data_IF_773438163260
#
_entry.id   IF_773438163260
#
_cell.length_a   1.000
_cell.length_b   1.000
_cell.length_c   1.000
_cell.angle_alpha   90.00
_cell.angle_beta   90.00
_cell.angle_gamma   90.00
#
_symmetry.space_group_name_H-M   'P 1'
#
loop_
_entity.id
_entity.type
_entity.pdbx_description
1 polymer ?
#
# COMPACT_ATOMS: atom_id res chain seq x y z
N UNK A 1 14.19 17.98 -20.62
CA UNK A 1 14.75 17.07 -21.78
C UNK A 1 13.43 16.20 -21.33
N UNK A 2 13.19 15.59 -22.64
CA UNK A 2 12.04 14.51 -21.77
C UNK A 2 12.24 13.49 -21.27
N UNK A 3 11.25 12.55 -20.57
CA UNK A 3 11.60 11.64 -19.42
C UNK A 3 10.66 10.76 -19.71
N UNK A 4 11.12 9.43 -21.02
CA UNK A 4 9.94 8.64 -20.67
C UNK A 4 10.36 7.22 -20.25
N UNK A 5 9.20 6.72 -19.60
CA UNK A 5 9.45 5.62 -18.73
C UNK A 5 9.20 4.54 -19.47
N UNK A 6 9.88 3.29 -19.95
CA UNK A 6 9.44 2.04 -20.23
C UNK A 6 9.32 0.79 -19.24
N UNK A 7 8.44 0.17 -19.45
CA UNK A 7 7.73 -0.93 -18.34
C UNK A 7 7.80 -2.25 -19.25
N UNK A 8 8.92 -2.93 -18.67
CA UNK A 8 8.84 -4.33 -19.54
C UNK A 8 8.07 -5.64 -18.85
N UNK A 9 6.89 -5.79 -19.14
CA UNK A 9 6.27 -6.84 -19.11
C UNK A 9 5.79 -8.01 -19.98
N UNK A 10 6.64 -8.17 -20.64
CA UNK A 10 6.35 -9.28 -21.43
C UNK A 10 6.84 -10.69 -21.09
N UNK A 11 8.01 -10.78 -19.93
CA UNK A 11 8.02 -12.27 -19.17
C UNK A 11 7.08 -13.32 -18.95
N UNK A 12 7.31 -14.45 -19.28
CA UNK A 12 5.81 -15.67 -19.05
C UNK A 12 6.50 -15.83 -17.55
N UNK A 13 6.57 -15.82 -16.81
CA UNK A 13 6.45 -15.66 -14.81
C UNK A 13 6.84 -17.31 -14.70
N UNK A 14 7.20 -18.29 -15.65
CA UNK A 14 7.28 -19.46 -14.77
C UNK A 14 7.68 -20.01 -13.40
N UNK A 15 8.87 -19.49 -12.83
CA UNK A 15 8.92 -19.54 -11.95
C UNK A 15 8.18 -19.40 -10.62
N UNK A 16 7.02 -18.99 -10.65
CA UNK A 16 5.97 -18.77 -9.56
C UNK A 16 4.85 -19.92 -9.44
N UNK A 17 5.20 -20.78 -10.74
CA UNK A 17 3.83 -22.35 -10.66
C UNK A 17 2.30 -21.56 -10.84
N UNK A 18 2.13 -20.42 -11.20
CA UNK A 18 0.82 -20.16 -10.93
C UNK A 18 -0.04 -19.87 -12.74
N UNK A 19 -0.96 -20.47 -12.91
CA UNK A 19 -2.02 -20.15 -14.05
C UNK A 19 -1.77 -18.81 -14.69
N UNK A 20 -1.37 -17.45 -14.20
CA UNK A 20 -1.69 -16.52 -14.82
C UNK A 20 -0.14 -15.62 -14.38
N UNK A 21 0.57 -14.79 -15.64
CA UNK A 21 1.33 -14.10 -15.19
C UNK A 21 1.33 -13.05 -14.12
N UNK A 22 2.67 -12.93 -13.34
CA UNK A 22 2.96 -12.26 -12.36
C UNK A 22 2.76 -10.98 -12.12
N UNK A 23 2.85 -10.49 -13.39
CA UNK A 23 2.78 -8.75 -13.68
C UNK A 23 1.34 -8.50 -13.97
N UNK A 24 0.35 -9.06 -13.66
CA UNK A 24 -1.15 -9.58 -14.42
C UNK A 24 -2.09 -9.70 -12.60
N UNK A 25 -1.12 -10.54 -11.69
CA UNK A 25 -1.72 -10.90 -9.96
C UNK A 25 -2.22 -9.74 -9.46
N UNK A 26 -3.27 -9.75 -8.92
CA UNK A 26 -4.00 -8.87 -7.89
C UNK A 26 -3.80 -8.66 -6.96
N UNK A 27 -3.04 -7.49 -6.18
CA UNK A 27 -2.72 -7.31 -4.64
C UNK A 27 -3.05 -6.15 -4.13
N UNK A 28 -3.62 -5.95 -3.28
CA UNK A 28 -4.59 -4.56 -2.63
C UNK A 28 -5.47 -4.45 -3.92
N UNK A 29 -6.23 -4.68 -4.67
CA UNK A 29 -7.26 -4.85 -5.45
C UNK A 29 -6.70 -4.37 -6.54
N UNK A 30 -5.36 -3.80 -7.27
CA UNK A 30 -5.30 -3.80 -8.44
C UNK A 30 -4.19 -4.52 -8.93
N UNK A 31 -3.31 -4.93 -10.10
CA UNK A 31 -2.74 -5.81 -10.46
C UNK A 31 -1.16 -5.41 -10.46
N UNK A 32 -0.55 -6.16 -9.98
CA UNK A 32 1.10 -5.43 -9.99
C UNK A 32 1.40 -4.63 -11.00
N UNK A 33 1.33 -5.04 -12.29
CA UNK A 33 1.39 -3.67 -13.75
C UNK A 33 1.00 -2.33 -13.11
N UNK A 34 -0.48 -2.45 -12.79
CA UNK A 34 -0.95 -1.13 -12.18
C UNK A 34 -0.63 -0.25 -11.07
N UNK A 35 0.44 -1.07 -10.28
CA UNK A 35 0.87 -0.74 -9.35
C UNK A 35 1.92 -0.03 -9.61
N UNK A 36 2.99 -0.74 -10.67
CA UNK A 36 3.70 0.00 -11.24
C UNK A 36 3.62 1.02 -12.35
N UNK A 37 2.82 0.84 -12.94
CA UNK A 37 2.46 2.58 -14.13
C UNK A 37 2.19 3.57 -13.26
N UNK A 38 1.51 3.23 -12.32
CA UNK A 38 0.65 4.38 -11.12
C UNK A 38 1.68 5.14 -10.32
N UNK A 39 3.11 4.28 -10.42
CA UNK A 39 4.26 5.45 -9.77
C UNK A 39 5.15 6.26 -10.95
N UNK A 40 4.73 5.63 -11.83
CA UNK A 40 5.23 6.68 -13.37
C UNK A 40 4.03 7.63 -14.06
N UNK A 41 2.95 7.37 -13.90
CA UNK A 41 2.08 7.96 -14.48
C UNK A 41 1.94 9.34 -13.04
N UNK A 42 1.60 9.14 -11.93
CA UNK A 42 1.78 10.35 -10.84
C UNK A 42 3.26 10.74 -11.24
N UNK A 43 3.88 10.58 -11.41
CA UNK A 43 5.42 11.33 -11.27
C UNK A 43 5.68 12.47 -12.26
N UNK A 44 5.65 14.10 -11.46
CA UNK A 44 5.36 15.08 -12.74
C UNK A 44 6.67 15.42 -13.66
N UNK A 45 7.97 14.72 -13.49
CA UNK A 45 8.62 14.86 -14.22
C UNK A 45 8.53 14.00 -15.55
N UNK A 46 7.61 12.60 -15.13
CA UNK A 46 7.80 11.74 -16.65
C UNK A 46 7.17 12.09 -17.50
N UNK A 47 7.42 12.36 -18.75
CA UNK A 47 6.33 12.72 -19.93
C UNK A 47 5.59 11.55 -20.76
N UNK A 48 6.37 10.48 -20.85
CA UNK A 48 5.18 9.36 -21.90
C UNK A 48 5.91 8.33 -20.95
N UNK A 49 4.75 7.04 -21.08
CA UNK A 49 5.02 5.57 -20.78
C UNK A 49 4.73 4.83 -21.73
N UNK A 50 5.82 4.03 -22.31
CA UNK A 50 5.92 2.53 -23.05
C UNK A 50 5.55 1.49 -22.55
N UNK A 51 4.73 0.70 -22.94
CA UNK A 51 4.51 -0.57 -21.80
C UNK A 51 4.88 -1.92 -22.88
N UNK A 52 5.78 -2.51 -22.44
CA UNK A 52 6.13 -3.89 -23.58
C UNK A 52 5.34 -5.30 -22.82
N UNK A 53 4.41 -5.76 -23.56
CA UNK A 53 3.83 -6.86 -22.94
C UNK A 53 4.11 -8.00 -24.17
N UNK A 54 3.79 -9.15 -23.70
CA UNK A 54 3.60 -10.39 -24.21
C UNK A 54 2.34 -10.42 -25.14
N UNK A 55 2.32 -10.50 -26.47
CA UNK A 55 1.28 -10.50 -27.50
C UNK A 55 -0.16 -11.22 -26.81
N UNK A 56 -0.19 -12.36 -26.27
CA UNK A 56 -1.46 -12.84 -25.71
C UNK A 56 -2.16 -12.18 -24.74
N UNK A 57 -1.02 -10.98 -23.76
CA UNK A 57 -1.92 -9.55 -23.12
C UNK A 57 -1.50 -8.73 -23.54
N UNK A 58 -1.78 -8.25 -24.49
CA UNK A 58 -1.84 -7.06 -25.50
C UNK A 58 -3.20 -6.25 -24.92
N UNK A 59 -4.49 -6.83 -25.80
CA UNK A 59 -5.79 -6.66 -25.30
C UNK A 59 -5.75 -6.23 -23.93
N UNK A 60 -5.86 -7.06 -22.87
CA UNK A 60 -5.90 -7.47 -21.72
C UNK A 60 -5.21 -6.11 -20.60
N UNK A 61 -3.94 -5.52 -21.24
CA UNK A 61 -3.19 -4.54 -21.17
C UNK A 61 -3.94 -3.48 -21.34
N UNK A 62 -4.39 -3.35 -22.65
CA UNK A 62 -5.40 -1.99 -22.91
C UNK A 62 -6.51 -1.87 -22.24
N UNK A 63 -7.08 -2.54 -21.79
CA UNK A 63 -8.39 -2.80 -21.09
C UNK A 63 -7.58 -2.25 -19.63
N UNK A 64 -6.50 -3.04 -19.17
CA UNK A 64 -6.14 -2.49 -17.66
C UNK A 64 -5.76 -0.82 -17.69
N UNK A 65 -5.59 -0.40 -18.64
CA UNK A 65 -4.42 0.71 -19.02
C UNK A 65 -5.73 2.05 -18.55
N UNK A 66 -6.73 1.60 -19.47
CA UNK A 66 -8.20 2.48 -19.80
C UNK A 66 -8.74 2.40 -18.28
N UNK A 67 -9.09 0.89 -18.29
CA UNK A 67 -10.41 1.48 -16.59
C UNK A 67 -9.54 2.13 -15.56
N UNK A 68 -8.25 2.14 -15.51
CA UNK A 68 -7.12 2.87 -14.63
C UNK A 68 -7.33 4.22 -14.61
N UNK A 69 -7.70 4.29 -15.80
CA UNK A 69 -8.08 6.17 -16.08
C UNK A 69 -6.41 6.62 -16.76
N UNK A 70 -5.61 5.87 -17.06
CA UNK A 70 -4.18 6.58 -17.07
C UNK A 70 -3.81 7.20 -18.05
N UNK A 71 -3.11 8.24 -18.47
CA UNK A 71 -2.85 9.36 -19.84
C UNK A 71 -1.44 9.72 -19.89
N UNK A 72 -0.24 8.91 -19.64
CA UNK A 72 0.84 9.17 -20.01
C UNK A 72 1.09 8.43 -20.94
N UNK A 73 0.47 6.93 -20.66
CA UNK A 73 0.60 5.93 -21.78
C UNK A 73 0.87 6.43 -23.38
N UNK A 74 1.66 6.53 -23.87
CA UNK A 74 1.74 6.58 -25.41
C UNK A 74 1.98 5.17 -26.27
N UNK A 75 2.37 4.45 -25.91
CA UNK A 75 2.23 3.21 -26.49
C UNK A 75 2.50 1.52 -26.11
N UNK A 76 1.50 0.99 -26.45
CA UNK A 76 1.66 -0.36 -25.62
C UNK A 76 2.22 -1.81 -26.95
N UNK A 77 2.91 -1.78 -26.68
CA UNK A 77 3.49 -3.04 -27.64
C UNK A 77 4.35 -4.09 -27.71
N UNK A 78 4.10 -5.02 -28.28
CA UNK A 78 4.22 -6.67 -28.35
C UNK A 78 5.65 -6.34 -27.98
N UNK A 79 6.51 -7.22 -26.69
CA UNK A 79 7.66 -7.41 -26.73
C UNK A 79 8.50 -8.42 -27.33
N UNK A 80 9.75 -8.53 -26.88
CA UNK A 80 10.36 -9.73 -27.67
C UNK A 80 10.67 -10.97 -26.92
N UNK A 81 10.56 -12.09 -27.57
CA UNK A 81 11.34 -13.59 -26.83
C UNK A 81 12.31 -13.08 -25.56
N UNK A 82 12.86 -12.06 -25.60
CA UNK A 82 14.06 -12.19 -24.27
C UNK A 82 13.90 -10.35 -24.04
N UNK A 83 14.20 -10.42 -22.58
CA UNK A 83 13.76 -9.00 -21.78
C UNK A 83 14.97 -8.25 -22.80
N UNK A 84 16.26 -8.11 -23.19
CA UNK A 84 17.09 -7.64 -24.38
C UNK A 84 16.32 -6.79 -25.41
N UNK A 85 15.60 -8.15 -26.75
CA UNK A 85 14.21 -7.82 -27.26
C UNK A 85 13.79 -6.76 -27.29
N UNK A 86 12.57 -7.07 -25.54
CA UNK A 86 11.41 -6.37 -25.56
C UNK A 86 11.93 -4.99 -25.35
N UNK A 87 13.31 -4.99 -24.75
CA UNK A 87 14.00 -3.46 -24.01
C UNK A 87 14.19 -2.73 -25.63
N UNK A 88 15.01 -3.32 -26.43
CA UNK A 88 15.14 -2.60 -27.80
C UNK A 88 14.01 -2.69 -28.23
N UNK A 89 12.90 -3.02 -28.61
CA UNK A 89 12.07 -2.74 -28.80
C UNK A 89 11.26 -1.54 -28.68
N UNK A 90 11.08 -1.58 -27.55
CA UNK A 90 10.41 -0.34 -26.55
C UNK A 90 11.50 0.98 -27.00
N UNK A 91 12.60 0.67 -27.03
CA UNK A 91 13.71 2.08 -27.41
C UNK A 91 13.03 2.49 -28.82
N UNK A 92 13.32 1.31 -29.69
CA UNK A 92 12.94 1.85 -30.88
C UNK A 92 11.37 2.56 -31.13
N UNK A 93 10.39 2.47 -30.41
CA UNK A 93 9.24 3.15 -30.51
C UNK A 93 8.74 4.10 -29.93
N UNK A 94 10.25 5.13 -29.29
CA UNK A 94 10.26 6.12 -28.63
C UNK A 94 10.58 6.87 -30.03
N UNK A 95 9.36 7.80 -30.26
CA UNK A 95 9.30 9.15 -31.42
C UNK A 95 10.68 9.89 -31.51
N UNK A 96 10.73 10.71 -30.01
CA UNK A 96 11.67 11.62 -29.71
C UNK A 96 13.02 10.92 -29.60
N UNK A 97 14.13 11.22 -30.14
CA UNK A 97 15.83 11.00 -30.22
C UNK A 97 16.42 11.65 -29.28
N UNK A 98 15.71 12.98 -28.85
CA UNK A 98 16.51 13.44 -28.08
C UNK A 98 15.75 13.77 -26.10
N UNK A 99 16.19 12.21 -25.78
CA UNK A 99 14.86 11.90 -24.09
C UNK A 99 15.94 11.52 -23.78
N UNK A 100 15.63 11.28 -22.30
CA UNK A 100 15.55 10.54 -21.26
C UNK A 100 15.14 9.04 -21.49
N UNK A 101 15.58 7.77 -20.65
CA UNK A 101 14.51 6.51 -20.86
C UNK A 101 14.71 6.17 -19.31
N UNK A 102 13.75 5.47 -19.06
CA UNK A 102 14.22 4.89 -17.91
C UNK A 102 13.13 3.37 -17.87
N UNK A 103 14.06 2.70 -17.86
CA UNK A 103 13.62 1.02 -18.03
C UNK A 103 13.32 0.53 -16.95
N UNK A 104 12.08 -0.28 -16.83
CA UNK A 104 11.88 -0.93 -15.60
C UNK A 104 10.86 -2.11 -15.35
N UNK A 105 11.34 -3.02 -14.75
CA UNK A 105 10.46 -4.09 -14.65
C UNK A 105 9.14 -4.08 -14.22
N UNK A 106 7.94 -4.52 -14.49
CA UNK A 106 6.71 -4.66 -14.57
C UNK A 106 6.40 -4.95 -13.59
N UNK A 107 7.46 -5.97 -12.59
CA UNK A 107 7.27 -7.04 -10.88
C UNK A 107 7.91 -6.75 -9.81
N UNK A 108 7.77 -4.98 -9.87
CA UNK A 108 8.95 -3.69 -9.00
C UNK A 108 7.52 -2.88 -9.03
N UNK A 109 6.49 -3.14 -7.92
CA UNK A 109 5.54 -2.04 -7.92
C UNK A 109 5.54 -1.56 -6.67
N UNK A 110 7.04 -1.20 -5.95
CA UNK A 110 6.94 -0.64 -4.76
C UNK A 110 8.33 0.46 -4.89
N UNK A 111 8.59 0.61 -6.05
CA UNK A 111 9.48 1.99 -6.49
C UNK A 111 9.13 3.01 -5.67
N UNK A 112 9.77 3.72 -5.43
CA UNK A 112 9.64 5.15 -4.81
C UNK A 112 9.69 6.11 -5.98
N UNK A 113 9.06 7.57 -5.80
CA UNK A 113 9.77 8.77 -6.44
C UNK A 113 10.73 9.14 -6.04
N UNK A 114 11.22 9.07 -5.11
CA UNK A 114 12.61 9.21 -4.35
C UNK A 114 13.82 8.72 -5.71
N UNK A 115 13.60 7.40 -6.07
CA UNK A 115 14.43 6.93 -6.35
C UNK A 115 14.17 7.23 -7.98
N UNK A 116 13.27 7.45 -8.98
CA UNK A 116 12.62 8.32 -9.90
C UNK A 116 13.31 9.83 -10.19
N UNK A 117 13.55 10.60 -8.96
CA UNK A 117 14.15 11.97 -9.12
C UNK A 117 15.50 11.82 -8.83
N UNK A 118 15.94 10.74 -8.12
CA UNK A 118 17.47 10.73 -8.29
C UNK A 118 18.08 10.09 -9.81
N UNK A 119 17.21 9.00 -10.53
CA UNK A 119 17.82 8.87 -11.48
C UNK A 119 17.17 10.19 -12.44
N UNK A 120 16.82 10.75 -12.39
CA UNK A 120 16.26 12.24 -13.48
C UNK A 120 17.55 13.48 -13.12
N UNK A 121 18.16 13.50 -11.80
CA UNK A 121 18.67 14.49 -11.41
C UNK A 121 20.20 13.64 -11.84
N UNK A 122 21.11 12.21 -11.88
CA UNK A 122 21.96 11.49 -12.69
C UNK A 122 22.11 11.93 -14.00
N UNK A 123 20.54 11.77 -14.80
CA UNK A 123 20.92 11.67 -16.26
C UNK A 123 21.32 12.94 -16.44
N UNK A 124 21.34 14.46 -15.77
CA UNK A 124 21.65 15.67 -15.95
C UNK A 124 23.13 15.54 -16.84
N UNK A 125 23.93 14.79 -15.52
CA UNK A 125 25.40 14.57 -15.61
C UNK A 125 26.23 13.24 -15.97
N UNK A 126 25.44 12.28 -16.13
CA UNK A 126 25.47 11.18 -17.06
C UNK A 126 24.40 10.54 -17.69
N UNK A 127 24.95 9.72 -18.27
CA UNK A 127 24.22 9.33 -19.71
C UNK A 127 23.89 7.77 -19.63
N UNK A 128 24.44 6.99 -18.79
CA UNK A 128 23.87 6.07 -17.95
C UNK A 128 23.82 5.95 -16.54
N UNK A 129 22.40 5.17 -16.03
CA UNK A 129 22.41 5.52 -14.67
C UNK A 129 21.71 4.09 -13.84
N UNK A 130 22.21 3.28 -13.00
CA UNK A 130 21.95 2.12 -12.54
C UNK A 130 21.69 2.16 -11.25
N UNK A 131 19.88 1.98 -10.66
CA UNK A 131 19.93 1.96 -8.97
C UNK A 131 20.39 0.63 -7.88
N UNK A 132 20.79 0.69 -7.29
CA UNK A 132 21.48 -0.68 -6.70
C UNK A 132 21.40 -0.34 -5.14
N UNK A 133 21.62 -1.21 -4.46
CA UNK A 133 21.47 -1.70 -3.47
C UNK A 133 22.86 -2.54 -2.94
N UNK A 134 23.35 -1.94 -1.26
CA UNK A 134 23.96 -2.91 -0.50
C UNK A 134 23.82 -4.53 -0.34
N UNK A 135 24.50 -5.32 -0.81
CA UNK A 135 24.58 -6.58 -0.67
C UNK A 135 24.36 -6.95 1.36
N UNK A 136 23.24 -7.51 2.07
CA UNK A 136 23.44 -8.16 3.15
C UNK A 136 24.04 -9.36 3.29
N UNK A 137 23.84 -10.51 2.25
CA UNK A 137 24.36 -11.74 2.41
C UNK A 137 25.32 -11.72 1.89
N UNK A 138 26.54 -12.61 1.95
CA UNK A 138 27.90 -12.70 1.32
C UNK A 138 27.45 -13.13 -0.12
N UNK A 139 28.39 -12.83 -1.00
CA UNK A 139 28.35 -13.55 -2.38
C UNK A 139 29.28 -14.53 -2.65
N UNK A 140 29.24 -15.51 -3.13
CA UNK A 140 30.20 -16.51 -3.59
C UNK A 140 30.04 -16.75 -5.01
N UNK A 141 31.25 -16.93 -5.56
CA UNK A 141 31.48 -17.06 -7.28
C UNK A 141 31.99 -18.74 -7.24
N UNK A 142 31.03 -19.15 -7.74
CA UNK A 142 31.20 -21.17 -8.15
C UNK A 142 32.11 -21.25 -9.45
N UNK A 143 33.12 -21.97 -9.33
CA UNK A 143 33.59 -22.93 -10.69
C UNK A 143 32.73 -23.56 -11.28
N UNK A 144 33.02 -24.33 -12.48
CA UNK A 144 31.93 -25.22 -13.21
C UNK A 144 31.86 -26.34 -12.60
N UNK A 145 32.76 -26.84 -11.27
CA UNK A 145 32.69 -27.89 -10.68
C UNK A 145 31.73 -27.90 -9.50
N UNK A 146 31.23 -26.55 -9.24
CA UNK A 146 30.16 -26.02 -8.09
C UNK A 146 31.47 -25.70 -6.95
N UNK A 147 32.44 -25.78 -6.76
CA UNK A 147 33.67 -25.08 -5.72
C UNK A 147 33.76 -23.64 -5.53
N UNK A 148 33.55 -23.01 -4.29
CA UNK A 148 33.67 -21.78 -4.20
C UNK A 148 35.49 -21.07 -5.10
N UNK A 149 35.16 -20.82 -6.31
CA UNK A 149 36.42 -20.23 -6.73
C UNK A 149 36.91 -18.86 -5.96
N UNK A 150 35.80 -17.76 -5.65
CA UNK A 150 36.16 -16.97 -5.11
C UNK A 150 34.82 -16.16 -4.35
N UNK A 151 35.30 -15.28 -3.19
CA UNK A 151 34.73 -14.47 -2.22
C UNK A 151 34.53 -12.92 -2.38
N UNK A 152 34.36 -12.17 -3.32
CA UNK A 152 34.43 -11.18 -3.52
C UNK A 152 34.44 -9.79 -2.28
N UNK A 153 34.71 -8.56 -2.33
CA UNK A 153 35.07 -7.95 -1.17
C UNK A 153 33.38 -7.41 -1.22
N UNK A 154 32.70 -7.86 -0.15
CA UNK A 154 30.94 -7.42 -0.23
C UNK A 154 31.18 -5.73 0.12
N UNK A 155 32.02 -4.82 0.22
CA UNK A 155 32.08 -3.33 0.10
C UNK A 155 31.91 -2.66 -0.88
N UNK A 156 32.21 -3.55 -2.23
CA UNK A 156 32.31 -3.27 -2.99
C UNK A 156 31.11 -3.69 -4.37
N UNK A 157 30.32 -4.81 -3.43
CA UNK A 157 29.39 -5.42 -4.10
C UNK A 157 28.06 -4.42 -4.06
N UNK A 158 27.46 -4.50 -5.47
CA UNK A 158 25.82 -3.93 -4.94
C UNK A 158 24.95 -4.96 -6.10
N UNK A 159 23.56 -4.88 -5.24
CA UNK A 159 22.44 -5.74 -5.70
C UNK A 159 21.44 -5.01 -6.76
N UNK A 160 21.69 -4.76 -8.32
CA UNK A 160 20.94 -4.34 -9.64
C UNK A 160 19.42 -4.41 -9.05
N UNK A 161 18.87 -3.07 -9.01
CA UNK A 161 17.47 -2.91 -9.19
C UNK A 161 17.17 -2.15 -10.66
N UNK A 162 15.72 -1.83 -10.95
CA UNK A 162 15.38 -1.23 -11.79
C UNK A 162 14.63 0.09 -11.07
N UNK A 163 14.16 1.43 -11.62
CA UNK A 163 14.73 1.67 -13.24
C UNK A 163 16.02 1.41 -13.47
N UNK A 164 16.69 1.34 -14.59
CA UNK A 164 17.74 1.44 -15.50
C UNK A 164 17.81 2.57 -16.67
N UNK A 165 18.58 4.10 -16.32
CA UNK A 165 18.27 5.25 -16.98
C UNK A 165 19.81 5.65 -18.06
N UNK A 166 19.11 5.83 -19.29
CA UNK A 166 19.92 6.12 -20.14
C UNK A 166 19.53 7.49 -20.99
N UNK A 167 19.95 8.05 -21.31
CA UNK A 167 20.08 9.18 -22.43
C UNK A 167 19.71 7.62 -24.03
N UNK A 168 19.14 8.17 -24.63
CA UNK A 168 18.36 6.99 -25.48
C UNK A 168 18.98 7.10 -26.75
N UNK A 169 20.21 7.66 -27.18
CA UNK A 169 20.64 7.66 -28.33
C UNK A 169 22.02 6.85 -28.28
N UNK A 170 22.76 6.43 -27.03
CA UNK A 170 23.86 5.87 -26.07
C UNK A 170 22.83 4.15 -26.17
N UNK A 171 21.94 3.63 -25.39
CA UNK A 171 21.12 2.80 -25.19
C UNK A 171 20.51 2.35 -26.47
N UNK A 172 20.28 3.10 -27.36
CA UNK A 172 19.12 2.49 -29.01
C UNK A 172 20.79 2.22 -29.02
N UNK A 173 22.26 2.79 -29.40
CA UNK A 173 23.34 2.79 -30.29
C UNK A 173 23.85 0.82 -29.34
N UNK A 174 23.73 0.98 -27.94
CA UNK A 174 24.15 -0.76 -27.40
C UNK A 174 23.45 -1.45 -27.67
N UNK A 175 22.42 -1.45 -28.22
CA UNK A 175 21.43 -2.65 -28.96
C UNK A 175 21.56 -2.77 -29.98
N UNK A 176 21.44 -1.82 -31.30
CA UNK A 176 22.29 -1.84 -32.24
C UNK A 176 23.41 -2.76 -33.24
N UNK A 177 24.78 -2.30 -31.63
CA UNK A 177 26.07 -3.04 -31.31
C UNK A 177 25.69 -4.15 -31.29
N UNK A 178 24.72 -4.44 -30.16
CA UNK A 178 24.60 -6.34 -29.64
C UNK A 178 23.86 -6.74 -30.54
N UNK A 179 23.01 -6.35 -31.16
CA UNK A 179 22.36 -7.73 -32.77
C UNK A 179 23.24 -7.52 -33.78
N UNK A 180 24.26 -6.77 -34.13
CA UNK A 180 25.65 -7.22 -34.85
C UNK A 180 26.51 -8.27 -34.14
N UNK A 181 26.66 -8.19 -33.00
CA UNK A 181 27.70 -9.15 -32.54
C UNK A 181 26.97 -10.86 -31.71
N UNK A 182 27.24 -11.67 -32.57
CA UNK A 182 27.37 -13.11 -31.92
C UNK A 182 27.70 -13.75 -30.82
N UNK A 183 28.38 -13.07 -30.23
CA UNK A 183 29.18 -12.87 -28.14
C UNK A 183 28.50 -12.29 -27.76
N UNK A 184 27.32 -11.48 -28.21
CA UNK A 184 26.49 -10.68 -26.76
C UNK A 184 25.33 -11.05 -26.29
N UNK A 185 25.12 -13.12 -26.63
CA UNK A 185 23.58 -13.89 -26.59
C UNK A 185 23.80 -13.75 -24.73
N UNK A 186 24.53 -13.64 -24.06
CA UNK A 186 24.94 -13.65 -22.48
C UNK A 186 24.26 -12.39 -21.84
N UNK A 187 24.37 -11.34 -22.27
CA UNK A 187 24.17 -10.20 -21.60
C UNK A 187 22.41 -9.57 -20.98
N UNK A 188 22.57 -10.17 -19.80
CA UNK A 188 20.85 -10.04 -19.70
C UNK A 188 20.33 -8.81 -18.64
N UNK A 189 21.51 -7.45 -18.99
CA UNK A 189 21.16 -6.37 -18.19
C UNK A 189 21.86 -5.05 -19.00
N UNK A 190 20.36 -4.06 -18.92
CA UNK A 190 21.14 -2.85 -20.59
C UNK A 190 22.14 -2.07 -19.84
N UNK A 191 22.48 -2.30 -18.42
CA UNK A 191 24.02 -1.13 -18.42
C UNK A 191 25.38 -1.90 -19.19
N UNK A 192 25.19 -3.43 -18.94
CA UNK A 192 26.49 -4.81 -18.93
C UNK A 192 26.52 -4.40 -20.64
N UNK A 193 25.58 -3.98 -21.45
CA UNK A 193 25.29 -3.24 -22.85
C UNK A 193 26.41 -1.84 -23.08
N UNK A 194 25.95 -1.44 -22.01
CA UNK A 194 26.53 0.31 -22.62
C UNK A 194 28.12 -0.09 -21.95
N UNK A 195 27.74 -0.92 -21.04
CA UNK A 195 29.99 -0.72 -20.59
C UNK A 195 30.74 -1.90 -21.77
N UNK A 196 29.73 -2.75 -22.28
CA UNK A 196 30.63 -4.05 -23.20
C UNK A 196 31.13 -3.11 -24.18
N UNK A 197 30.56 -1.88 -24.77
CA UNK A 197 30.26 -1.40 -26.09
C UNK A 197 31.00 -0.12 -26.02
N UNK A 198 32.24 0.43 -24.20
CA UNK A 198 32.41 1.46 -24.21
C UNK A 198 31.78 2.85 -24.80
N UNK A 199 30.38 2.94 -24.73
CA UNK A 199 29.82 3.93 -24.95
C UNK A 199 29.33 5.11 -23.87
N UNK A 200 29.15 5.05 -22.42
CA UNK A 200 29.56 5.89 -21.82
C UNK A 200 29.84 4.78 -20.07
N UNK A 201 30.17 5.72 -19.27
CA UNK A 201 30.15 4.87 -17.93
C UNK A 201 28.79 5.07 -17.40
N UNK A 202 28.34 3.99 -16.37
CA UNK A 202 27.64 3.98 -15.64
C UNK A 202 26.99 4.41 -14.37
N UNK A 203 26.82 5.54 -13.87
CA UNK A 203 26.60 6.05 -12.49
C UNK A 203 25.90 5.27 -11.50
N UNK A 204 25.73 4.76 -10.42
CA UNK A 204 24.88 4.44 -9.78
C UNK A 204 24.27 5.26 -8.30
N UNK A 205 22.82 5.10 -8.25
CA UNK A 205 22.18 5.71 -7.51
C UNK A 205 21.91 5.00 -6.93
N UNK A 206 21.61 5.16 -5.22
CA UNK A 206 20.86 4.44 -3.80
C UNK A 206 19.52 4.01 -4.15
N UNK A 207 19.22 2.73 -4.36
CA UNK A 207 18.07 1.89 -4.27
C UNK A 207 17.43 2.02 -3.03
N UNK A 208 16.26 1.02 -2.91
CA UNK A 208 15.11 0.68 -1.84
C UNK A 208 15.33 -0.74 -1.83
N UNK A 209 15.35 -0.82 -0.51
CA UNK A 209 14.97 -2.64 -0.15
C UNK A 209 13.84 -2.70 -0.41
N UNK A 210 12.65 -1.84 -0.50
CA UNK A 210 11.45 -2.58 -0.68
C UNK A 210 11.14 -1.82 -2.18
N UNK A 211 12.19 -1.85 -3.15
CA UNK A 211 12.17 -1.69 -4.58
C UNK A 211 12.29 -3.25 -5.02
N UNK A 212 11.83 -4.27 -4.33
CA UNK A 212 11.87 -5.29 -4.53
C UNK A 212 11.28 -6.00 -5.53
N UNK A 213 11.78 -7.25 -6.53
CA UNK A 213 11.31 -7.44 -7.52
C UNK A 213 10.60 -8.68 -6.98
N UNK A 214 9.20 -9.06 -7.31
CA UNK A 214 8.20 -9.86 -7.61
C UNK A 214 8.62 -11.29 -8.70
N UNK A 215 9.63 -12.07 -7.52
CA UNK A 215 10.31 -13.36 -8.72
C UNK A 215 9.17 -14.79 -7.89
N UNK A 216 9.69 -14.76 -6.50
CA UNK A 216 9.48 -16.20 -6.08
C UNK A 216 7.65 -16.12 -5.37
N UNK A 217 7.07 -17.10 -5.38
CA UNK A 217 6.18 -17.31 -4.32
C UNK A 217 5.87 -16.24 -3.00
N UNK A 218 6.65 -16.74 -2.18
CA UNK A 218 7.00 -15.67 -0.90
C UNK A 218 7.12 -14.13 -1.40
N UNK A 219 7.57 -13.73 -2.20
CA UNK A 219 7.61 -12.18 -2.77
C UNK A 219 6.19 -11.86 -2.92
N UNK A 220 5.14 -12.71 -3.04
CA UNK A 220 3.96 -11.92 -3.65
C UNK A 220 3.34 -12.16 -2.14
N UNK A 221 3.43 -13.28 -1.12
CA UNK A 221 2.94 -12.73 0.28
C UNK A 221 3.69 -11.35 0.46
N UNK A 222 5.26 -11.16 0.64
CA UNK A 222 5.38 -10.08 1.43
C UNK A 222 4.95 -9.18 0.32
N UNK A 223 4.99 -9.22 -0.59
CA UNK A 223 4.38 -7.81 -1.10
C UNK A 223 3.12 -7.51 -1.33
N UNK A 224 1.99 -8.00 -0.94
CA UNK A 224 0.03 -8.28 0.14
C UNK A 224 0.77 -7.43 1.66
N UNK A 225 1.57 -7.90 2.54
CA UNK A 225 2.00 -7.71 3.46
C UNK A 225 2.34 -5.86 3.17
N UNK A 226 3.38 -5.87 2.62
CA UNK A 226 4.00 -4.52 2.03
C UNK A 226 2.95 -3.52 1.34
N UNK A 227 1.90 -4.07 0.77
CA UNK A 227 0.73 -3.13 0.44
C UNK A 227 0.13 -2.63 1.33
N UNK A 228 -0.28 -3.11 2.31
CA UNK A 228 -0.81 -3.73 3.89
C UNK A 228 -0.13 -2.38 4.70
N UNK A 229 1.05 -2.46 4.90
CA UNK A 229 2.13 -1.83 5.58
C UNK A 229 2.48 -0.06 4.75
N UNK A 230 2.64 0.08 3.71
CA UNK A 230 2.95 1.11 3.22
C UNK A 230 1.58 2.26 2.71
N UNK A 231 0.65 2.02 2.39
CA UNK A 231 -0.92 2.39 2.75
C UNK A 231 -0.78 2.51 3.57
N UNK A 232 -0.20 3.76 5.23
CA UNK A 232 -1.21 4.61 5.39
C UNK A 232 -0.53 5.92 5.82
N UNK A 233 0.31 6.50 4.56
CA UNK A 233 0.38 8.13 4.83
C UNK A 233 -0.82 8.62 4.43
N UNK A 234 -1.89 9.08 5.43
CA UNK A 234 -2.91 9.64 4.67
C UNK A 234 -2.58 10.78 4.46
N UNK A 235 -2.19 11.96 3.66
CA UNK A 235 -2.11 13.58 3.54
C UNK A 235 -3.24 13.92 4.22
N UNK A 236 -3.16 14.94 4.86
CA UNK A 236 -4.56 15.58 5.19
C UNK A 236 -5.01 16.04 4.11
N UNK A 237 -6.08 15.85 4.77
CA UNK A 237 -7.98 16.05 3.38
C UNK A 237 -7.77 17.38 3.30
N UNK A 238 -8.40 18.09 2.32
CA UNK A 238 -8.88 19.48 2.63
C UNK A 238 -10.07 19.89 3.38
N UNK A 239 -9.98 19.66 4.81
CA UNK A 239 -10.77 19.84 5.69
C UNK A 239 -12.13 20.60 5.47
N UNK A 240 -12.16 21.24 4.52
CA UNK A 240 -13.59 21.42 3.73
C UNK A 240 -14.53 20.14 3.37
N UNK A 241 -13.96 19.37 2.86
CA UNK A 241 -14.64 18.38 2.75
C UNK A 241 -15.33 17.78 3.86
N UNK A 242 -15.04 17.87 5.06
CA UNK A 242 -16.07 17.14 6.02
C UNK A 242 -17.05 17.98 6.54
N UNK A 243 -17.33 19.30 6.07
CA UNK A 243 -18.31 20.32 6.18
C UNK A 243 -19.75 19.65 6.10
N UNK A 244 -20.40 19.87 7.15
CA UNK A 244 -22.06 19.32 6.60
C UNK A 244 -22.25 17.76 6.55
N UNK A 245 -20.89 17.01 6.61
CA UNK A 245 -21.42 16.06 6.90
C UNK A 245 -21.75 15.61 7.85
N UNK A 246 -22.35 14.06 7.74
CA UNK A 246 -23.10 13.86 9.40
C UNK A 246 -22.20 12.45 10.06
N UNK A 247 -21.95 12.60 10.81
CA UNK A 247 -21.32 11.96 11.91
C UNK A 247 -21.96 10.83 12.86
N UNK A 248 -21.87 9.70 13.13
CA UNK A 248 -22.28 9.27 14.40
C UNK A 248 -20.86 8.30 14.64
N UNK A 249 -20.82 8.57 15.90
CA UNK A 249 -19.58 8.25 16.89
C UNK A 249 -20.05 7.47 18.31
N UNK A 250 -19.82 6.11 17.71
CA UNK A 250 -19.99 5.06 19.23
C UNK A 250 -18.74 5.01 20.02
N UNK A 251 -18.53 5.41 21.37
CA UNK A 251 -17.74 5.90 21.65
C UNK A 251 -16.82 6.78 22.06
N UNK A 252 -17.47 8.14 21.87
CA UNK A 252 -17.18 8.82 22.14
C UNK A 252 -17.03 9.88 23.33
N UNK A 253 -17.29 9.10 24.18
CA UNK A 253 -17.30 10.26 25.79
C UNK A 253 -15.99 10.41 26.37
N UNK A 254 -14.90 9.79 25.63
CA UNK A 254 -13.34 9.51 26.33
C UNK A 254 -12.44 9.09 25.16
N UNK A 255 -11.51 9.46 25.51
CA UNK A 255 -10.06 8.91 25.21
C UNK A 255 -10.25 9.45 23.11
N UNK A 256 -9.65 8.39 22.16
CA UNK A 256 -9.71 8.91 21.03
C UNK A 256 -11.22 8.83 20.15
N UNK A 257 -12.22 8.48 20.87
CA UNK A 257 -13.75 8.68 20.23
C UNK A 257 -13.69 9.98 20.57
N UNK A 258 -13.24 10.72 21.62
CA UNK A 258 -13.66 12.10 22.18
C UNK A 258 -13.00 13.40 21.14
N UNK A 259 -12.09 12.93 20.88
CA UNK A 259 -10.33 13.81 19.69
C UNK A 259 -11.37 13.30 18.46
N UNK A 260 -11.67 12.33 18.10
CA UNK A 260 -12.47 12.08 16.96
C UNK A 260 -13.44 13.79 16.36
N UNK A 261 -14.21 13.71 17.77
CA UNK A 261 -15.65 14.53 17.65
C UNK A 261 -15.39 15.60 17.96
N UNK A 262 -13.96 16.19 18.45
CA UNK A 262 -13.74 17.54 18.81
C UNK A 262 -13.08 18.31 17.37
N UNK A 263 -12.36 17.30 16.92
CA UNK A 263 -11.52 17.68 15.49
C UNK A 263 -12.59 17.33 14.17
N UNK A 264 -13.31 16.76 14.08
CA UNK A 264 -14.49 17.02 13.45
C UNK A 264 -15.26 17.88 13.28
N UNK A 265 -15.84 18.46 14.42
CA UNK A 265 -16.37 19.31 14.81
C UNK A 265 -16.02 20.82 14.50
N UNK A 266 -14.61 20.73 14.58
CA UNK A 266 -13.61 21.74 14.24
C UNK A 266 -13.73 22.09 12.72
N UNK A 267 -14.03 20.83 11.83
CA UNK A 267 -13.85 20.96 10.58
C UNK A 267 -15.23 21.11 9.73
N UNK A 268 -16.42 21.23 10.69
CA UNK A 268 -17.67 21.70 10.54
C UNK A 268 -18.53 20.75 9.68
N UNK A 269 -18.57 19.34 10.68
CA UNK A 269 -19.22 18.77 10.44
C UNK A 269 -20.17 18.49 11.44
N UNK A 270 -21.29 17.97 11.29
CA UNK A 270 -22.49 17.63 12.62
C UNK A 270 -22.13 16.27 13.27
N UNK A 271 -21.58 16.05 14.27
CA UNK A 271 -21.34 15.43 15.19
C UNK A 271 -22.26 14.87 16.30
N UNK A 272 -23.00 13.64 16.31
CA UNK A 272 -23.85 12.78 17.17
C UNK A 272 -23.30 11.77 18.11
N UNK A 273 -23.03 11.76 19.33
CA UNK A 273 -22.05 10.95 19.96
C UNK A 273 -22.57 10.48 20.85
N UNK A 274 -22.32 8.46 21.18
CA UNK A 274 -23.08 7.58 22.07
C UNK A 274 -21.73 6.70 22.56
N UNK A 275 -22.39 7.02 23.74
CA UNK A 275 -21.82 6.04 24.55
C UNK A 275 -22.56 5.42 26.04
N UNK A 276 -22.32 4.70 26.84
CA UNK A 276 -22.82 3.92 28.10
C UNK A 276 -22.84 5.11 28.61
N UNK A 277 -22.57 5.97 28.66
CA UNK A 277 -23.19 7.73 29.67
C UNK A 277 -24.26 8.12 29.07
N UNK A 278 -24.43 7.92 27.55
CA UNK A 278 -25.92 8.92 27.35
C UNK A 278 -26.82 7.35 26.98
N UNK A 279 -26.67 5.99 27.64
CA UNK A 279 -27.63 5.26 27.48
C UNK A 279 -26.83 4.26 26.45
N UNK A 280 -26.31 4.87 25.42
CA UNK A 280 -26.60 3.52 23.85
C UNK A 280 -25.05 3.04 24.54
N UNK A 281 -25.70 1.79 24.46
CA UNK A 281 -24.54 0.02 24.75
C UNK A 281 -24.37 -0.82 23.04
N UNK A 282 -23.28 -0.84 22.41
CA UNK A 282 -22.89 -1.20 21.23
C UNK A 282 -23.31 -2.46 21.23
N UNK A 283 -23.21 -3.38 22.45
CA UNK A 283 -23.21 -4.77 22.98
C UNK A 283 -24.86 -5.07 22.81
N UNK A 284 -25.93 -3.73 22.36
CA UNK A 284 -27.13 -4.32 22.78
C UNK A 284 -27.84 -3.74 20.94
N UNK A 285 -28.33 -4.53 20.60
CA UNK A 285 -28.55 -4.09 18.88
C UNK A 285 -29.78 -2.57 18.71
N UNK A 286 -30.49 -2.89 19.80
CA UNK A 286 -31.61 -1.78 19.76
C UNK A 286 -31.40 -0.31 20.04
N UNK A 287 -30.44 -0.81 21.12
CA UNK A 287 -29.86 0.87 21.27
C UNK A 287 -29.20 1.55 19.72
N UNK A 288 -28.09 0.30 19.44
CA UNK A 288 -27.33 0.73 18.52
C UNK A 288 -28.95 1.63 17.11
N UNK A 289 -29.58 0.44 16.57
CA UNK A 289 -30.41 0.94 15.58
C UNK A 289 -31.64 2.60 15.91
N UNK A 290 -31.80 2.55 17.42
CA UNK A 290 -32.57 3.30 17.79
C UNK A 290 -31.50 4.95 17.54
N UNK A 291 -30.25 4.72 18.15
CA UNK A 291 -29.13 5.83 18.06
C UNK A 291 -28.97 6.32 16.57
N UNK A 292 -28.50 5.37 15.57
CA UNK A 292 -28.82 5.78 13.82
C UNK A 292 -30.17 5.59 13.40
N UNK A 293 -31.51 5.20 13.92
CA UNK A 293 -32.88 5.72 13.20
C UNK A 293 -32.91 7.47 13.89
N UNK A 294 -32.93 8.04 15.14
CA UNK A 294 -32.81 9.24 15.98
C UNK A 294 -32.03 10.31 14.70
N UNK A 295 -30.72 9.88 14.49
CA UNK A 295 -29.38 10.81 13.44
C UNK A 295 -29.98 10.88 12.13
N UNK A 296 -30.69 10.13 11.85
CA UNK A 296 -30.81 9.52 9.95
C UNK A 296 -32.91 10.41 10.32
N UNK A 297 -32.91 10.37 11.37
CA UNK A 297 -34.66 11.35 11.22
C UNK A 297 -34.46 12.91 11.52
N UNK A 298 -33.49 13.01 11.86
CA UNK A 298 -33.06 14.78 12.40
C UNK A 298 -32.49 15.09 11.51
N UNK A 299 -31.40 14.45 10.69
CA UNK A 299 -30.48 15.16 9.52
C UNK A 299 -31.07 14.73 8.11
N UNK A 300 -31.46 13.77 7.52
CA UNK A 300 -31.93 13.03 6.84
C UNK A 300 -30.79 12.31 6.15
N UNK A 301 -29.57 12.12 6.85
CA UNK A 301 -28.56 11.44 6.36
C UNK A 301 -27.54 11.19 7.15
N UNK A 302 -26.50 9.66 7.05
CA UNK A 302 -25.21 9.83 7.76
C UNK A 302 -24.24 9.60 6.46
N UNK A 303 -23.93 10.40 7.15
CA UNK A 303 -22.37 10.08 6.15
C UNK A 303 -20.97 9.09 6.67
N UNK A 304 -21.01 9.16 7.87
CA UNK A 304 -19.91 8.54 8.32
C UNK A 304 -20.31 7.79 9.87
N UNK A 305 -20.05 6.58 10.06
CA UNK A 305 -20.52 5.93 11.30
C UNK A 305 -18.94 5.39 12.19
N UNK A 306 -18.91 5.92 13.44
CA UNK A 306 -17.50 5.28 14.04
C UNK A 306 -17.65 4.46 14.69
N UNK A 307 -16.55 3.41 15.17
CA UNK A 307 -17.02 2.62 15.86
C UNK A 307 -15.46 2.93 17.18
N UNK A 308 -14.91 3.60 18.50
CA UNK A 308 -14.25 3.11 19.40
C UNK A 308 -14.47 2.85 20.22
N UNK A 309 -15.80 2.22 20.26
CA UNK A 309 -16.49 1.41 21.45
C UNK A 309 -15.65 0.15 21.85
N UNK A 310 -14.75 -0.02 22.85
CA UNK A 310 -14.32 -1.25 23.38
C UNK A 310 -13.48 -1.84 24.53
N UNK A 311 -13.53 -2.79 25.17
CA UNK A 311 -13.00 -2.73 26.58
C UNK A 311 -11.87 -3.68 26.42
N UNK A 312 -10.72 -3.29 27.58
CA UNK A 312 -9.87 -4.43 27.43
C UNK A 312 -9.33 -4.78 28.96
N UNK A 313 -9.54 -5.91 28.71
CA UNK A 313 -9.14 -7.03 30.69
C UNK A 313 -8.48 -7.78 30.78
N UNK A 314 -7.03 -7.37 31.42
CA UNK A 314 -5.95 -8.25 30.96
C UNK A 314 -5.91 -9.42 32.38
N UNK A 315 -5.49 -10.38 31.84
CA UNK A 315 -5.54 -11.70 32.83
C UNK A 315 -5.67 -12.99 32.29
N UNK A 316 -4.60 -13.92 32.86
CA UNK A 316 -4.62 -15.51 32.30
C UNK A 316 -5.83 -16.14 31.97
N UNK A 317 -5.89 -16.79 30.80
CA UNK A 317 -7.60 -16.94 30.65
C UNK A 317 -8.33 -18.20 31.58
N UNK A 318 -7.03 -18.83 32.29
CA UNK A 318 -7.84 -19.74 33.33
C UNK A 318 -8.31 -18.93 34.15
N UNK A 319 -7.95 -17.87 34.71
CA UNK A 319 -8.29 -16.88 35.61
C UNK A 319 -9.49 -16.56 35.95
N UNK A 320 -9.65 -15.66 34.18
CA UNK A 320 -11.09 -15.14 33.83
C UNK A 320 -12.52 -15.68 33.91
N UNK A 321 -13.21 -15.04 34.20
CA UNK A 321 -15.01 -15.58 34.29
C UNK A 321 -14.82 -15.51 32.99
N UNK A 322 -15.88 -16.90 32.70
CA UNK A 322 -17.07 -16.93 31.29
C UNK A 322 -17.93 -15.67 31.52
N UNK A 323 -18.24 -14.65 32.15
CA UNK A 323 -19.27 -13.57 32.21
C UNK A 323 -18.79 -12.26 31.78
N UNK A 324 -17.25 -11.93 32.46
CA UNK A 324 -16.13 -11.54 31.87
C UNK A 324 -15.63 -11.34 30.32
N UNK A 325 -15.51 -12.19 30.17
CA UNK A 325 -15.13 -12.85 28.54
C UNK A 325 -16.42 -12.50 28.15
N UNK A 326 -17.69 -13.11 28.00
CA UNK A 326 -18.55 -13.09 27.36
C UNK A 326 -19.02 -11.86 27.32
N UNK A 327 -18.96 -10.86 27.84
CA UNK A 327 -19.20 -9.24 28.21
C UNK A 327 -18.34 -8.42 27.41
N UNK A 328 -16.70 -9.05 27.27
CA UNK A 328 -15.46 -8.26 26.45
C UNK A 328 -15.86 -8.50 24.79
N UNK A 329 -16.57 -9.85 24.06
CA UNK A 329 -16.63 -10.09 22.98
C UNK A 329 -17.91 -9.65 23.25
N UNK A 330 -19.03 -9.22 23.58
CA UNK A 330 -20.19 -8.75 23.19
C UNK A 330 -20.07 -7.22 22.72
N UNK A 331 -19.20 -6.55 23.98
CA UNK A 331 -18.96 -5.04 23.66
C UNK A 331 -17.80 -5.06 22.18
N UNK A 332 -16.92 -5.70 22.35
CA UNK A 332 -15.09 -5.76 21.39
C UNK A 332 -15.89 -6.33 19.98
N UNK A 333 -16.49 -7.12 19.61
CA UNK A 333 -16.76 -7.52 18.10
C UNK A 333 -18.48 -7.99 18.19
N UNK A 334 -19.63 -8.21 18.53
CA UNK A 334 -21.03 -8.44 18.40
C UNK A 334 -21.13 -6.64 18.61
N UNK A 335 -20.76 -6.13 19.26
CA UNK A 335 -20.61 -4.49 19.14
C UNK A 335 -20.39 -3.93 17.78
N UNK A 336 -18.77 -4.14 17.10
CA UNK A 336 -18.65 -3.80 15.84
C UNK A 336 -19.98 -4.50 15.02
N UNK A 337 -20.30 -5.78 15.04
CA UNK A 337 -21.37 -6.25 14.37
C UNK A 337 -22.70 -5.22 14.32
N UNK A 338 -22.86 -5.05 15.40
CA UNK A 338 -24.10 -4.80 15.29
C UNK A 338 -23.98 -2.73 14.84
N UNK A 339 -23.03 -2.84 15.56
CA UNK A 339 -22.98 -1.02 14.42
C UNK A 339 -22.88 -1.33 12.76
N UNK A 340 -22.38 -2.06 11.99
CA UNK A 340 -21.63 -2.49 11.21
C UNK A 340 -23.52 -2.80 10.32
N UNK A 341 -24.15 -3.64 10.88
CA UNK A 341 -25.67 -4.11 10.50
C UNK A 341 -26.79 -2.97 10.17
N UNK A 342 -26.21 -2.54 11.59
CA UNK A 342 -27.57 -1.54 10.89
C UNK A 342 -27.51 -0.43 10.53
N UNK A 343 -25.77 -0.01 10.50
CA UNK A 343 -25.42 1.56 9.85
C UNK A 343 -25.91 0.98 8.02
N UNK A 344 -25.73 0.14 7.41
CA UNK A 344 -25.53 -0.32 6.01
C UNK A 344 -26.61 0.59 4.92
N UNK A 345 -27.49 0.29 5.67
CA UNK A 345 -28.87 1.35 4.87
C UNK A 345 -28.80 2.93 4.61
N UNK A 346 -28.11 3.36 5.31
CA UNK A 346 -27.74 4.87 5.79
C UNK A 346 -26.64 5.11 4.83
N UNK A 347 -25.61 4.09 5.63
CA UNK A 347 -24.37 4.34 4.79
C UNK A 347 -24.07 4.17 3.13
N UNK A 348 -25.18 3.44 2.56
CA UNK A 348 -25.32 2.67 1.13
C UNK A 348 -26.49 3.98 0.36
N UNK A 349 -27.27 4.76 1.33
CA UNK A 349 -27.33 6.24 0.27
C UNK A 349 -26.59 7.43 0.11
N UNK A 350 -25.35 7.61 1.33
CA UNK A 350 -24.78 8.41 1.09
C UNK A 350 -22.91 8.04 0.19
N UNK A 351 -22.85 6.72 -0.03
CA UNK A 351 -21.98 6.09 0.04
C UNK A 351 -20.83 6.31 0.60
N UNK A 352 -21.01 6.67 2.03
CA UNK A 352 -20.69 6.53 2.98
C UNK A 352 -19.44 5.97 3.82
N UNK A 353 -19.06 6.23 4.79
CA UNK A 353 -17.69 5.21 5.75
C UNK A 353 -17.89 4.69 7.06
N UNK A 354 -17.63 3.82 6.79
CA UNK A 354 -17.51 3.08 8.75
C UNK A 354 -16.10 3.15 8.49
N UNK A 355 -15.62 3.15 9.78
CA UNK A 355 -14.54 3.31 10.63
C UNK A 355 -14.53 2.02 12.01
N UNK A 356 -13.58 1.07 12.06
CA UNK A 356 -13.50 0.67 13.20
C UNK A 356 -11.82 0.81 13.81
N UNK A 357 -11.45 0.27 14.94
CA UNK A 357 -10.87 0.11 15.69
C UNK A 357 -10.17 -1.13 15.87
N UNK A 358 -9.04 -1.28 16.01
CA UNK A 358 -8.21 -2.64 16.35
C UNK A 358 -7.31 -2.26 17.35
N UNK A 359 -6.12 -3.46 17.65
CA UNK A 359 -4.80 -2.95 18.06
C UNK A 359 -3.46 -4.00 17.67
N UNK A 360 -2.92 -3.25 17.86
CA UNK A 360 -1.84 -3.73 17.69
C UNK A 360 -0.83 -5.27 17.64
N UNK A 361 -2.18 -6.17 18.48
CA UNK A 361 -2.18 -7.34 19.23
C UNK A 361 -2.92 -8.05 18.26
N UNK A 362 -3.46 -7.65 17.01
CA UNK A 362 -4.33 -8.35 16.18
C UNK A 362 -3.37 -9.06 15.04
N UNK A 363 -2.10 -8.74 14.93
CA UNK A 363 -1.04 -9.73 13.73
C UNK A 363 -0.58 -10.78 15.09
N UNK A 364 -0.38 -10.68 15.95
CA UNK A 364 0.13 -11.77 17.46
C UNK A 364 -0.48 -11.53 18.74
N UNK A 365 -1.32 -12.75 19.30
CA UNK A 365 -1.94 -12.87 20.38
C UNK A 365 -0.45 -12.82 21.33
N UNK A 366 -0.96 -12.26 22.62
CA UNK A 366 0.19 -12.03 23.56
C UNK A 366 -0.86 -12.54 24.91
N UNK A 367 0.21 -13.14 26.12
CA UNK A 367 0.07 -13.56 27.47
C UNK A 367 -0.66 -12.48 27.90
N UNK A 368 -2.22 -12.76 28.56
CA UNK A 368 -3.18 -11.94 29.32
C UNK A 368 -3.65 -11.21 28.21
N UNK A 369 -3.57 -11.11 26.98
CA UNK A 369 -5.03 -10.45 26.60
C UNK A 369 -5.16 -11.58 25.20
N UNK A 370 -5.34 -12.71 25.77
CA UNK A 370 -6.55 -13.60 24.69
C UNK A 370 -7.60 -13.31 23.76
N UNK A 371 -8.43 -12.78 24.65
CA UNK A 371 -9.52 -12.54 24.38
C UNK A 371 -9.88 -11.14 23.66
N UNK A 372 -9.44 -10.56 24.25
CA UNK A 372 -8.91 -8.51 23.72
C UNK A 372 -8.16 -8.99 22.03
N UNK A 373 -7.17 -9.82 22.46
CA UNK A 373 -6.29 -9.65 20.92
C UNK A 373 -6.98 -10.15 19.69
N UNK A 374 -7.87 -11.93 19.59
CA UNK A 374 -8.71 -12.35 18.93
C UNK A 374 -10.15 -11.46 18.87
N UNK A 375 -10.77 -10.72 19.77
CA UNK A 375 -12.21 -10.08 18.96
C UNK A 375 -11.05 -8.94 18.42
N UNK A 376 -10.00 -7.98 18.54
CA UNK A 376 -9.35 -7.23 17.65
C UNK A 376 -8.81 -7.73 16.08
N UNK A 377 -8.33 -8.75 16.12
CA UNK A 377 -8.12 -9.76 14.92
C UNK A 377 -9.55 -9.77 14.20
N UNK A 378 -11.19 -10.45 15.27
CA UNK A 378 -11.79 -10.80 14.61
C UNK A 378 -12.27 -9.12 13.62
N UNK A 379 -12.38 -8.31 14.48
CA UNK A 379 -12.61 -6.53 13.68
C UNK A 379 -11.82 -6.81 12.20
N UNK A 380 -10.85 -7.10 12.45
CA UNK A 380 -10.22 -6.83 11.39
C UNK A 380 -10.62 -7.34 10.28
N UNK A 381 -10.57 -8.52 10.23
CA UNK A 381 -11.41 -9.63 9.06
C UNK A 381 -12.62 -9.02 8.75
N UNK A 382 -13.43 -8.83 9.73
CA UNK A 382 -14.91 -8.03 9.35
C UNK A 382 -14.80 -7.26 8.28
N UNK A 383 -13.99 -6.05 8.58
CA UNK A 383 -13.58 -4.83 8.10
C UNK A 383 -13.48 -5.39 6.39
N UNK A 384 -12.23 -6.30 6.45
CA UNK A 384 -12.13 -6.68 5.08
C UNK A 384 -13.06 -7.88 4.54
N UNK A 385 -13.72 -8.36 5.07
CA UNK A 385 -14.97 -9.07 4.58
C UNK A 385 -16.50 -8.13 3.89
N UNK A 386 -16.40 -7.19 5.05
CA UNK A 386 -17.27 -5.86 4.45
C UNK A 386 -17.33 -5.25 3.68
N UNK A 387 -15.80 -4.79 3.62
CA UNK A 387 -14.81 -3.86 2.05
C UNK A 387 -15.69 -4.86 0.69
N UNK A 388 -15.24 -5.82 0.67
CA UNK A 388 -16.06 -6.31 -0.35
C UNK A 388 -17.06 -6.33 -0.61
N UNK A 389 -17.80 -7.27 0.32
CA UNK A 389 -19.43 -7.32 0.33
C UNK A 389 -20.03 -5.38 -0.02
N UNK A 390 -19.72 -4.50 0.36
CA UNK A 390 -20.11 -3.16 0.32
C UNK A 390 -19.36 -2.39 -0.71
N UNK A 391 -18.59 -2.99 -1.41
CA UNK A 391 -17.70 -2.01 -2.17
C UNK A 391 -18.58 -1.66 -3.46
N UNK A 392 -19.20 -2.29 -3.86
CA UNK A 392 -20.53 -2.50 -5.30
C UNK A 392 -21.20 -1.07 -5.19
N UNK A 393 -21.69 -0.90 -3.38
CA UNK A 393 -23.03 -0.07 -3.05
C UNK A 393 -21.91 1.58 -3.03
N UNK A 394 -20.56 1.34 -2.93
CA UNK A 394 -19.54 2.61 -2.68
C UNK A 394 -19.33 3.21 -1.43
N UNK A 395 -19.49 1.97 -0.47
CA UNK A 395 -19.40 2.09 1.09
C UNK A 395 -18.32 1.79 1.01
N UNK A 396 -17.12 2.31 1.90
CA UNK A 396 -16.09 2.64 2.68
C UNK A 396 -15.82 2.07 3.43
N UNK A 397 -15.53 0.73 4.39
CA UNK A 397 -14.65 0.22 5.32
C UNK A 397 -13.36 -0.21 5.58
N UNK A 398 -13.31 0.40 6.74
CA UNK A 398 -11.70 0.51 6.88
C UNK A 398 -11.62 0.65 8.74
N UNK A 399 -10.14 0.18 9.27
CA UNK A 399 -9.96 -0.70 10.62
C UNK A 399 -8.52 0.53 10.70
N UNK A 400 -8.58 1.33 12.07
CA UNK A 400 -7.49 2.08 12.56
C UNK A 400 -6.62 0.93 13.40
N UNK A 401 -5.36 1.01 13.74
CA UNK A 401 -4.83 0.32 14.01
C UNK A 401 -3.63 1.04 15.07
N UNK A 402 -4.10 1.81 16.06
CA UNK A 402 -3.18 2.38 16.78
C UNK A 402 -1.89 1.82 17.75
N UNK A 403 -0.69 2.41 17.73
CA UNK A 403 0.10 2.19 18.98
C UNK A 403 0.00 2.38 20.06
N UNK A 404 0.29 2.10 20.94
CA UNK A 404 0.13 2.73 22.55
C UNK A 404 -0.21 4.13 22.32
N UNK A 405 -1.47 4.33 23.02
CA UNK A 405 -1.95 5.52 22.77
C UNK A 405 -2.12 5.80 24.39
N UNK A 406 -2.05 7.58 24.38
CA UNK A 406 -2.32 7.81 25.44
C UNK A 406 -4.05 8.71 26.23
N UNK A 407 -4.36 7.07 26.50
CA UNK A 407 -5.89 7.27 26.11
C UNK A 407 -6.27 7.07 27.84
N UNK A 408 -7.42 7.22 28.78
CA UNK A 408 -8.06 6.35 29.59
C UNK A 408 -8.10 5.16 29.96
N UNK A 409 -8.30 4.80 29.12
CA UNK A 409 -8.54 2.68 28.79
C UNK A 409 -6.54 2.40 29.26
N UNK A 410 -5.70 3.12 28.39
CA UNK A 410 -4.31 2.37 29.00
C UNK A 410 -4.16 3.00 30.05
N UNK A 411 -4.33 3.88 30.75
CA UNK A 411 -3.76 4.23 32.41
C UNK A 411 -4.43 3.60 32.75
N UNK A 412 -5.59 3.18 33.14
CA UNK A 412 -6.41 2.23 33.99
C UNK A 412 -6.04 0.76 33.78
N UNK A 413 -5.12 0.16 32.78
CA UNK A 413 -4.54 -1.50 32.68
C UNK A 413 -3.23 -1.10 32.92
N UNK A 414 -2.55 -0.35 32.51
CA UNK A 414 -0.86 0.07 32.62
C UNK A 414 -0.41 0.74 33.73
N UNK A 415 -1.41 1.57 34.83
CA UNK A 415 -0.81 2.37 35.37
C UNK A 415 -0.54 3.90 34.48
N UNK A 416 0.65 4.48 35.42
CA UNK A 416 1.15 6.01 34.55
C UNK A 416 3.18 5.14 33.52
N UNK A 417 2.18 5.67 32.50
CA UNK A 417 3.68 5.60 31.18
C UNK A 417 4.23 7.11 31.04
N UNK A 418 5.44 7.52 31.31
CA UNK A 418 6.09 8.83 30.37
C UNK A 418 5.41 8.80 29.08
N UNK A 419 4.97 10.46 29.28
CA UNK A 419 3.85 10.64 28.05
C UNK A 419 4.39 11.07 26.76
N UNK A 420 5.70 10.89 26.77
CA UNK A 420 6.48 10.90 25.09
C UNK A 420 6.62 9.62 24.88
N UNK A 421 6.46 8.34 25.60
CA UNK A 421 6.29 7.25 25.34
C UNK A 421 5.40 6.64 24.61
N UNK A 422 4.32 7.35 24.50
CA UNK A 422 3.00 7.02 23.90
C UNK A 422 2.15 8.06 22.60
N UNK A 423 1.91 7.10 21.75
CA UNK A 423 1.16 8.29 20.96
C UNK A 423 -0.47 9.10 21.33
N UNK A 424 -0.68 10.09 21.04
CA UNK A 424 -1.24 11.16 21.06
C UNK A 424 -2.54 10.60 20.52
N UNK A 425 -3.69 10.53 21.36
CA UNK A 425 -5.08 10.73 20.70
C UNK A 425 -5.47 11.44 19.48
N UNK A 426 -5.42 12.83 19.69
CA UNK A 426 -5.25 13.38 18.23
C UNK A 426 -4.57 13.03 17.27
N UNK A 427 -3.44 12.34 17.24
CA UNK A 427 -3.05 11.96 16.11
C UNK A 427 -4.09 11.12 15.60
N UNK A 428 -4.30 10.13 16.75
CA UNK A 428 -5.43 9.32 16.01
C UNK A 428 -6.09 9.49 15.23
N UNK A 429 -6.94 10.65 15.93
CA UNK A 429 -8.35 11.34 15.39
C UNK A 429 -8.04 11.87 14.18
N UNK A 430 -6.72 12.50 14.12
CA UNK A 430 -6.37 13.48 12.67
C UNK A 430 -6.30 12.38 11.28
N UNK A 431 -5.56 10.95 11.66
CA UNK A 431 -5.62 9.57 10.64
C UNK A 431 -6.97 9.19 10.22
N UNK A 432 -8.05 8.94 11.66
CA UNK A 432 -8.92 8.89 11.33
C UNK A 432 -9.89 9.29 10.48
N UNK A 433 -9.65 10.68 10.52
CA UNK A 433 -10.79 11.70 9.46
C UNK A 433 -10.19 11.64 7.93
N UNK A 434 -9.06 11.48 8.60
CA UNK A 434 -7.80 11.68 7.19
C UNK A 434 -8.58 10.06 6.31
N UNK A 435 -8.58 9.12 6.99
CA UNK A 435 -8.86 7.51 6.66
C UNK A 435 -10.42 8.06 5.90
N UNK A 436 -11.04 8.48 6.41
CA UNK A 436 -12.71 8.95 6.12
C UNK A 436 -13.10 9.74 4.86
N UNK A 437 -11.87 10.89 4.60
CA UNK A 437 -11.60 11.57 3.46
C UNK A 437 -10.91 11.09 2.26
N UNK A 438 -10.43 9.50 2.60
CA UNK A 438 -9.54 9.08 1.37
C UNK A 438 -10.34 8.26 0.36
N UNK A 439 -9.72 7.63 -0.19
CA UNK A 439 -10.99 6.50 -1.28
C UNK A 439 -10.70 5.08 -1.28
N UNK A 440 -10.11 4.80 -0.05
CA UNK A 440 -9.58 4.00 0.73
C UNK A 440 -10.37 3.22 1.23
N UNK A 441 -10.54 1.91 0.88
CA UNK A 441 -11.39 0.43 1.65
C UNK A 441 -10.61 -0.77 1.83
N UNK A 442 -11.22 -1.42 2.93
CA UNK A 442 -10.40 -2.75 3.59
C UNK A 442 -9.27 -2.44 3.75
N UNK A 443 -8.94 -1.52 4.40
CA UNK A 443 -7.62 -1.29 4.90
C UNK A 443 -7.04 -1.59 6.30
N UNK A 444 -6.31 -1.65 7.11
CA UNK A 444 -5.99 -1.65 8.40
C UNK A 444 -5.00 -0.55 8.34
N UNK A 445 -5.47 0.27 9.11
CA UNK A 445 -4.73 1.75 9.41
C UNK A 445 -4.00 2.10 10.50
N UNK A 446 -2.51 1.69 10.27
CA UNK A 446 -1.28 1.53 11.46
C UNK A 446 -1.39 3.12 11.69
N UNK A 447 -1.17 3.38 12.95
CA UNK A 447 -1.17 4.66 13.25
C UNK A 447 -0.15 4.58 14.15
N UNK A 448 1.62 5.10 14.40
CA UNK A 448 2.44 5.32 15.28
C UNK A 448 2.91 6.87 15.08
N UNK A 449 3.72 6.94 16.60
CA UNK A 449 4.29 7.89 16.94
C UNK A 449 5.22 8.57 15.79
N UNK A 450 5.90 7.71 15.18
CA UNK A 450 7.18 8.43 14.11
C UNK A 450 6.47 8.89 12.92
N UNK A 451 5.52 8.48 12.75
CA UNK A 451 4.65 9.20 11.33
C UNK A 451 4.57 10.73 10.69
#
# INVERSE_FOLDING_TARGET
>A
MINCAIILASGAGERTGLNIPKQFLKIAGKSVLEHTISVFENHKDIDAIVICVHKDYLDKTREICANAGFKKISKIIVGGLTRKESSYRAICAIDNEDCNVLIHDAVRPFLSVQIIDSCIEALKHHKAVDVAIPSADTIVKIDDNNFISEIPERALLRRGQTPQCFYLPVIKKAHELSSADCTACNVTDDCALVLRYKLSDVFVVDGDVFNRKITYPLDVAIADKLFKLKTIKIHSGNSNLLKNQVFVIFGHSRGIGFEIMNLARSFGAVVCGFSRQNGVDVSQNDLVRNALFEVYKTYGKIDCVINTAGVLNTGSLEKRSYEDISREIAINYFGAINVAKESFKYLKETKGSLLFYTSSSYTRGRADYSIYSSSKAAVVNLTQALSDEWGNFGIRVNVINPERTATPMRFENFGDEPVDSLLSPEKVAQVSLDTILSGYTGQVVDVTRND
#
